data_IF_736731607832
#
_entry.id   IF_736731607832
#
_cell.length_a   1.000
_cell.length_b   1.000
_cell.length_c   1.000
_cell.angle_alpha   90.00
_cell.angle_beta   90.00
_cell.angle_gamma   90.00
#
_symmetry.space_group_name_H-M   'P 1'
#
loop_
_entity.id
_entity.type
_entity.pdbx_description
1 polymer ?
#
# COMPACT_ATOMS: atom_id res chain seq x y z
N UNK A 1 -8.99 11.40 -16.73
CA UNK A 1 -8.10 10.67 -16.25
C UNK A 1 -8.65 10.25 -15.44
N UNK A 2 -8.55 8.58 -15.41
CA UNK A 2 -8.97 7.77 -14.05
C UNK A 2 -7.51 7.83 -13.04
N UNK A 3 -7.42 7.94 -11.97
CA UNK A 3 -6.50 8.58 -11.29
C UNK A 3 -5.42 7.07 -10.73
N UNK A 4 -4.40 6.45 -11.02
CA UNK A 4 -4.30 5.10 -10.99
C UNK A 4 -4.23 4.68 -9.30
N UNK A 5 -4.43 3.20 -9.28
CA UNK A 5 -4.67 2.86 -7.97
C UNK A 5 -5.65 3.33 -6.53
N UNK A 6 -6.92 2.79 -6.61
CA UNK A 6 -7.87 3.14 -6.16
C UNK A 6 -7.71 2.45 -4.54
N UNK A 7 -8.27 2.57 -3.95
CA UNK A 7 -8.46 1.88 -2.27
C UNK A 7 -8.57 0.45 -2.25
N UNK A 8 -7.81 0.33 -1.47
CA UNK A 8 -7.78 -1.79 -1.34
C UNK A 8 -6.74 -1.99 -2.34
N UNK A 9 -6.05 -1.44 -3.53
CA UNK A 9 -4.85 -1.81 -4.22
C UNK A 9 -3.50 -2.00 -3.61
N UNK A 10 -3.14 -2.83 -4.34
CA UNK A 10 -1.22 -3.02 -3.84
C UNK A 10 -0.50 -2.47 -4.73
N UNK A 11 0.58 -2.01 -3.37
CA UNK A 11 1.20 -0.69 -4.76
C UNK A 11 2.94 -0.63 -3.85
N UNK A 12 4.34 -0.17 -4.67
CA UNK A 12 5.23 0.07 -4.18
C UNK A 12 5.53 1.44 -5.13
N UNK A 13 6.15 2.20 -3.69
CA UNK A 13 7.33 3.54 -4.54
C UNK A 13 7.57 2.89 -6.14
N UNK A 14 7.83 4.11 -6.87
CA UNK A 14 8.12 3.79 -8.32
C UNK A 14 9.76 3.95 -8.71
N UNK A 15 10.14 5.42 -7.68
CA UNK A 15 11.85 5.81 -7.62
C UNK A 15 12.13 5.15 -6.53
N UNK A 16 11.99 4.31 -5.51
CA UNK A 16 12.56 3.67 -5.13
C UNK A 16 11.78 2.27 -3.61
N UNK A 17 12.88 1.66 -3.17
CA UNK A 17 12.35 0.28 -2.80
C UNK A 17 12.10 0.58 -0.81
N UNK A 18 12.93 1.45 -0.63
CA UNK A 18 12.94 1.68 1.03
C UNK A 18 11.84 1.72 1.81
N UNK A 19 10.42 2.09 1.48
CA UNK A 19 9.47 2.26 1.70
C UNK A 19 8.60 0.79 1.63
N UNK A 20 9.09 -0.56 0.56
CA UNK A 20 8.53 -1.68 0.75
C UNK A 20 6.90 -1.27 -0.26
N UNK A 21 6.71 -2.40 -0.48
CA UNK A 21 4.72 -2.81 -0.51
C UNK A 21 3.96 -2.22 0.43
N UNK A 22 3.08 -1.75 -0.20
CA UNK A 22 1.96 -0.89 0.22
C UNK A 22 0.74 -1.55 -0.03
N UNK A 23 -0.52 -1.44 1.33
CA UNK A 23 -1.85 -1.22 0.68
C UNK A 23 -2.20 0.00 0.60
N UNK A 24 -3.24 0.91 -0.74
CA UNK A 24 -3.70 2.00 -0.40
C UNK A 24 -5.04 1.89 0.26
N UNK A 25 -5.21 2.65 1.61
CA UNK A 25 -6.23 2.78 3.03
C UNK A 25 -6.95 4.35 2.56
N UNK A 26 -6.52 5.19 1.66
CA UNK A 26 -7.42 5.93 1.29
C UNK A 26 -6.93 6.69 -0.24
N UNK A 27 -7.49 7.68 -0.82
CA UNK A 27 -7.76 8.30 -1.48
C UNK A 27 -8.06 9.86 -1.56
N UNK A 28 -7.61 10.94 -2.32
CA UNK A 28 -7.56 12.40 -2.35
C UNK A 28 -6.88 12.98 -3.13
N UNK A 29 -7.73 12.94 -4.15
CA UNK A 29 -7.01 13.47 -5.39
C UNK A 29 -6.48 12.53 -6.26
N UNK A 30 -5.18 13.45 -6.11
CA UNK A 30 -3.99 12.55 -6.92
C UNK A 30 -3.15 12.12 -5.82
N UNK A 31 -3.92 11.97 -4.55
CA UNK A 31 -2.60 11.63 -3.65
C UNK A 31 -3.77 10.07 -2.73
N UNK A 32 -2.49 9.31 -2.69
CA UNK A 32 -2.54 7.83 -1.99
C UNK A 32 -2.00 7.97 -0.49
N UNK A 33 -3.50 7.50 0.55
CA UNK A 33 -2.83 6.94 1.52
C UNK A 33 -2.45 5.59 1.56
N UNK A 34 -1.17 5.34 1.97
CA UNK A 34 -0.60 4.10 1.56
C UNK A 34 -0.27 3.71 3.05
N UNK A 35 -0.53 2.00 3.31
CA UNK A 35 -0.38 1.46 4.66
C UNK A 35 0.80 0.81 3.89
N UNK A 36 2.16 1.03 4.50
CA UNK A 36 3.03 0.25 4.51
C UNK A 36 3.55 -0.62 5.74
N UNK A 37 4.08 -1.96 5.60
CA UNK A 37 4.31 -2.75 6.59
C UNK A 37 4.78 -1.81 8.28
N UNK A 38 5.57 -0.75 8.17
CA UNK A 38 6.10 -0.32 8.83
C UNK A 38 5.82 1.43 9.10
N UNK A 39 4.93 1.98 8.30
CA UNK A 39 4.42 3.26 8.49
C UNK A 39 3.09 3.70 7.74
N UNK A 40 2.55 4.70 7.45
CA UNK A 40 1.66 5.01 6.48
C UNK A 40 2.09 6.35 6.29
N UNK A 41 1.79 6.83 4.60
CA UNK A 41 2.38 7.93 4.01
C UNK A 41 1.53 8.47 2.86
N UNK A 42 0.97 9.69 2.83
CA UNK A 42 0.36 10.18 1.66
C UNK A 42 1.56 10.20 0.49
N UNK A 43 1.17 9.72 -0.55
CA UNK A 43 1.86 9.71 -1.93
C UNK A 43 1.23 9.69 -3.06
N UNK A 44 1.84 10.77 -3.85
CA UNK A 44 1.39 11.28 -5.04
C UNK A 44 1.13 9.49 -6.04
N UNK A 45 -0.04 9.55 -6.41
CA UNK A 45 -0.21 8.81 -7.68
C UNK A 45 0.64 8.28 -8.59
N UNK A 46 1.07 9.09 -9.25
CA UNK A 46 2.17 9.06 -10.27
C UNK A 46 3.49 8.35 -9.62
N UNK A 47 3.80 8.58 -8.11
CA UNK A 47 5.17 7.93 -7.94
C UNK A 47 4.79 6.88 -7.27
N UNK A 48 3.55 6.14 -7.84
CA UNK A 48 3.41 4.69 -7.58
C UNK A 48 3.68 3.66 -8.44
N UNK A 49 3.87 2.66 -8.10
CA UNK A 49 3.18 1.58 -9.28
C UNK A 49 2.70 0.50 -8.28
N UNK A 50 2.09 -0.53 -9.24
CA UNK A 50 1.18 -2.05 -8.97
C UNK A 50 2.49 -2.62 -8.17
N UNK A 51 2.48 -2.92 -7.19
CA UNK A 51 2.81 -4.12 -6.32
C UNK A 51 2.97 -5.28 -7.34
N UNK A 52 4.16 -6.17 -7.59
CA UNK A 52 4.57 -7.12 -8.22
C UNK A 52 3.60 -8.30 -7.23
N UNK A 53 3.03 -9.18 -8.07
CA UNK A 53 2.58 -10.86 -7.36
C UNK A 53 3.14 -11.19 -6.56
N UNK A 54 4.94 -11.19 -5.87
CA UNK A 54 5.46 -11.43 -4.69
C UNK A 54 5.33 -10.36 -3.91
N UNK A 55 5.76 -9.29 -4.05
CA UNK A 55 4.98 -8.13 -3.08
C UNK A 55 3.68 -8.18 -2.27
N UNK A 56 2.41 -7.90 -3.40
CA UNK A 56 1.40 -8.56 -3.02
C UNK A 56 1.53 -9.63 -1.65
N UNK A 57 1.55 -10.76 -2.43
CA UNK A 57 2.07 -11.78 -1.14
C UNK A 57 2.42 -11.53 -0.06
N UNK A 58 3.84 -10.89 -0.06
CA UNK A 58 3.77 -10.33 1.37
C UNK A 58 3.24 -9.50 2.05
N UNK A 59 2.49 -8.52 2.06
CA UNK A 59 1.37 -7.90 2.08
C UNK A 59 0.31 -8.34 2.81
N UNK A 60 -0.05 -8.90 2.30
CA UNK A 60 -1.19 -10.05 2.75
C UNK A 60 -0.95 -11.06 3.40
N UNK A 61 0.34 -11.45 3.72
CA UNK A 61 1.23 -12.34 4.37
C UNK A 61 1.49 -11.72 5.82
N UNK A 62 1.74 -10.38 5.60
CA UNK A 62 1.70 -9.27 6.52
C UNK A 62 0.39 -8.94 7.52
N UNK A 63 -0.44 -8.52 6.66
CA UNK A 63 -1.61 -8.25 7.23
C UNK A 63 -2.63 -9.08 7.67
N UNK A 64 -2.56 -10.22 7.29
CA UNK A 64 -3.25 -11.78 8.10
C UNK A 64 -2.50 -11.64 9.19
N UNK A 65 -1.18 -11.66 9.77
CA UNK A 65 -0.02 -11.99 10.69
C UNK A 65 -0.71 -10.60 11.59
N UNK A 66 -1.22 -9.41 11.38
CA UNK A 66 -1.70 -8.43 12.28
C UNK A 66 -2.82 -8.67 12.87
N UNK A 67 -3.19 -9.02 11.94
CA UNK A 67 -5.15 -9.24 12.40
C UNK A 67 -5.28 -10.46 13.17
N UNK A 68 -4.48 -11.44 13.25
CA UNK A 68 -4.63 -12.77 14.38
C UNK A 68 -3.39 -12.33 15.50
N UNK A 69 -2.61 -11.20 15.56
CA UNK A 69 -1.81 -10.89 16.35
C UNK A 69 -3.19 -10.33 17.32
N UNK A 70 -3.27 -9.02 16.60
CA UNK A 70 -3.78 -7.87 17.31
C UNK A 70 -5.43 -7.23 17.05
N UNK A 71 -6.36 -8.03 16.22
CA UNK A 71 -7.75 -7.92 16.35
C UNK A 71 -8.38 -7.03 14.88
N UNK A 72 -7.40 -6.98 14.19
CA UNK A 72 -7.85 -6.30 12.76
C UNK A 72 -8.30 -4.54 12.85
N UNK A 73 -8.41 -4.16 13.97
CA UNK A 73 -8.32 -2.58 14.29
C UNK A 73 -6.77 -2.13 14.13
N UNK A 74 -6.49 -1.43 13.24
CA UNK A 74 -5.46 -1.24 12.80
C UNK A 74 -5.35 0.15 12.21
#
# INVERSE_FOLDING_TARGET
MATPFEQDAYVAHAGTDVYGPGKVIGVDGALRRVRFVHFVATIDAGDLRAASPEETHVIQAWIQRKQERYGGEW
#
